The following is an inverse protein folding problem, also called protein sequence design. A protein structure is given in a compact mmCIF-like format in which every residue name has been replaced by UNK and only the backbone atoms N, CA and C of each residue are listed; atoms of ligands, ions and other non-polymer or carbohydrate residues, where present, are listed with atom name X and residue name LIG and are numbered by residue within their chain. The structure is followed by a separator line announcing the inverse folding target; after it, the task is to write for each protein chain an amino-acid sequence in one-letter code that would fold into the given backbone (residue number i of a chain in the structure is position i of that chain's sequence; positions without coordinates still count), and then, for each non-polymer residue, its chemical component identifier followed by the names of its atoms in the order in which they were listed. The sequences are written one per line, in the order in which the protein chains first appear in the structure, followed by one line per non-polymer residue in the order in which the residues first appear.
data_IF_963730038491
#
_entry.id   IF_963730038491
#
_cell.length_a   1.000
_cell.length_b   1.000
_cell.length_c   1.000
_cell.angle_alpha   90.00
_cell.angle_beta   90.00
_cell.angle_gamma   90.00
#
_symmetry.space_group_name_H-M   'P 1'
#
loop_
_entity.id
_entity.type
_entity.pdbx_description
1 polymer ?
#
# COMPACT_ATOMS: atom_id res chain seq x y z
N UNK A 1 -12.98 -17.89 -30.54
CA UNK A 1 -13.97 -18.12 -29.41
C UNK A 1 -12.99 -18.39 -28.28
N UNK A 2 -12.59 -17.55 -27.10
CA UNK A 2 -11.28 -17.59 -26.30
C UNK A 2 -11.94 -18.78 -25.57
N UNK A 3 -11.35 -19.08 -25.06
CA UNK A 3 -11.88 -20.03 -23.60
C UNK A 3 -11.99 -19.00 -22.54
N UNK A 4 -13.47 -19.64 -22.21
CA UNK A 4 -14.27 -18.92 -21.01
C UNK A 4 -13.12 -18.66 -19.80
N UNK A 5 -12.19 -20.22 -19.24
CA UNK A 5 -11.21 -19.84 -17.89
C UNK A 5 -10.19 -20.06 -19.05
N UNK A 6 -8.94 -19.88 -18.48
CA UNK A 6 -7.34 -19.77 -19.04
C UNK A 6 -6.63 -19.81 -18.27
N UNK A 7 -5.93 -21.34 -17.50
CA UNK A 7 -4.70 -21.61 -16.24
C UNK A 7 -3.75 -20.25 -17.23
N UNK A 8 -3.07 -19.85 -16.04
CA UNK A 8 -1.62 -19.27 -16.64
C UNK A 8 -0.68 -19.35 -15.38
N UNK A 9 0.59 -19.44 -15.84
CA UNK A 9 1.88 -19.48 -15.03
C UNK A 9 2.59 -18.71 -14.50
N UNK A 10 2.03 -17.75 -13.39
CA UNK A 10 3.12 -16.55 -13.15
C UNK A 10 4.59 -16.96 -12.79
N UNK A 11 5.36 -15.42 -13.08
CA UNK A 11 6.83 -15.67 -13.14
C UNK A 11 7.15 -16.30 -11.51
N UNK A 12 6.69 -15.89 -10.67
CA UNK A 12 6.99 -17.22 -8.92
C UNK A 12 6.44 -18.42 -9.29
N UNK A 13 6.33 -19.04 -10.36
CA UNK A 13 6.11 -20.59 -10.86
C UNK A 13 4.30 -21.05 -9.92
N UNK A 14 3.39 -19.90 -9.55
CA UNK A 14 1.88 -19.89 -9.31
C UNK A 14 1.17 -20.34 -10.36
N UNK A 15 0.18 -20.95 -10.32
CA UNK A 15 -0.73 -20.76 -11.44
C UNK A 15 -1.44 -20.30 -11.12
N UNK A 16 -2.79 -19.11 -12.16
CA UNK A 16 -3.86 -18.48 -11.60
C UNK A 16 -4.92 -18.99 -12.90
N UNK A 17 -6.22 -18.44 -12.30
CA UNK A 17 -7.25 -18.89 -13.57
C UNK A 17 -7.52 -17.41 -13.63
N UNK A 18 -7.49 -17.20 -14.79
CA UNK A 18 -7.90 -16.28 -16.22
C UNK A 18 -8.98 -16.11 -16.31
N UNK A 19 -10.12 -15.73 -16.01
CA UNK A 19 -11.39 -15.60 -17.15
C UNK A 19 -11.59 -14.44 -18.27
N UNK A 20 -12.36 -14.74 -19.28
CA UNK A 20 -12.27 -13.71 -20.24
C UNK A 20 -13.11 -12.56 -19.61
N UNK A 21 -12.92 -11.38 -20.02
CA UNK A 21 -13.61 -10.27 -19.23
C UNK A 21 -14.95 -10.57 -19.40
N UNK A 22 -15.92 -10.83 -20.65
CA UNK A 22 -17.35 -11.45 -20.78
C UNK A 22 -17.66 -12.04 -19.63
N UNK A 23 -17.24 -13.36 -19.33
CA UNK A 23 -17.25 -13.92 -17.89
C UNK A 23 -17.15 -13.37 -16.72
N UNK A 24 -15.79 -12.92 -16.18
CA UNK A 24 -15.67 -11.59 -14.99
C UNK A 24 -16.58 -10.73 -14.84
N UNK A 25 -17.70 -10.48 -16.36
CA UNK A 25 -18.76 -9.38 -15.80
C UNK A 25 -19.97 -10.31 -14.67
N UNK A 26 -20.34 -11.52 -15.62
CA UNK A 26 -21.13 -12.16 -15.27
C UNK A 26 -21.01 -13.05 -13.58
N UNK A 27 -19.78 -12.72 -13.11
CA UNK A 27 -19.11 -13.51 -12.01
C UNK A 27 -19.26 -12.49 -10.68
N UNK A 28 -19.57 -11.08 -11.22
CA UNK A 28 -18.94 -10.14 -10.30
C UNK A 28 -19.62 -10.04 -9.53
N UNK A 29 -21.52 -10.30 -9.27
CA UNK A 29 -22.71 -9.95 -8.53
C UNK A 29 -22.28 -11.42 -7.36
N UNK A 30 -21.83 -12.54 -7.91
CA UNK A 30 -21.09 -13.76 -6.80
C UNK A 30 -20.27 -13.30 -5.98
N UNK A 31 -19.13 -12.94 -6.91
CA UNK A 31 -17.68 -12.38 -6.14
C UNK A 31 -17.83 -11.52 -4.94
N UNK A 32 -18.82 -10.85 -5.12
CA UNK A 32 -18.99 -9.55 -4.17
C UNK A 32 -20.09 -9.86 -2.74
N UNK A 33 -20.62 -11.27 -3.21
CA UNK A 33 -21.29 -12.17 -2.46
C UNK A 33 -20.27 -13.01 -1.41
N UNK A 34 -19.50 -13.32 -1.81
CA UNK A 34 -18.46 -14.12 -1.52
C UNK A 34 -17.05 -13.42 -0.62
N UNK A 35 -16.71 -12.23 -1.14
CA UNK A 35 -16.39 -11.01 -0.20
C UNK A 35 -17.17 -10.50 1.05
N UNK A 36 -18.36 -10.83 1.03
CA UNK A 36 -19.31 -10.30 2.11
C UNK A 36 -18.92 -11.72 2.99
N UNK A 37 -18.57 -12.53 2.89
CA UNK A 37 -18.76 -13.46 3.86
C UNK A 37 -17.07 -14.18 3.99
N UNK A 38 -16.37 -13.22 3.83
CA UNK A 38 -14.97 -13.52 4.25
C UNK A 38 -13.65 -13.89 3.51
N UNK A 39 -14.99 -14.17 2.60
CA UNK A 39 -13.39 -14.53 1.11
C UNK A 39 -12.72 -14.03 0.58
N UNK A 40 -11.43 -14.08 0.36
CA UNK A 40 -10.30 -12.87 -0.24
C UNK A 40 -9.68 -13.32 -1.51
N UNK A 41 -10.33 -14.58 -2.13
CA UNK A 41 -9.59 -14.60 -3.18
C UNK A 41 -9.28 -14.05 -4.51
N UNK A 42 -8.42 -13.78 -4.98
CA UNK A 42 -9.06 -12.47 -6.00
C UNK A 42 -9.76 -13.38 -7.77
N UNK A 43 -10.01 -12.36 -8.30
CA UNK A 43 -10.53 -12.77 -9.47
C UNK A 43 -9.70 -12.28 -10.54
N UNK A 44 -9.23 -13.01 -11.16
CA UNK A 44 -8.47 -12.73 -12.47
C UNK A 44 -8.58 -12.42 -13.77
N UNK A 45 -8.40 -11.46 -14.59
CA UNK A 45 -9.20 -11.57 -15.66
C UNK A 45 -8.37 -11.08 -16.66
N UNK A 46 -8.67 -11.14 -18.27
CA UNK A 46 -8.05 -10.60 -19.20
C UNK A 46 -8.40 -11.00 -20.90
N UNK A 47 -7.30 -10.71 -21.85
CA UNK A 47 -7.97 -11.94 -22.87
C UNK A 47 -6.97 -12.62 -23.08
N UNK A 48 -6.89 -13.72 -23.93
CA UNK A 48 -6.77 -14.54 -24.47
C UNK A 48 -5.69 -15.53 -23.56
N UNK A 49 -6.29 -15.42 -22.30
CA UNK A 49 -5.94 -16.34 -20.86
C UNK A 49 -4.48 -15.27 -20.56
N UNK A 50 -4.44 -14.27 -20.61
CA UNK A 50 -2.95 -13.20 -19.96
C UNK A 50 -4.06 -12.39 -19.43
N UNK A 51 -3.45 -13.06 -17.86
CA UNK A 51 -3.38 -11.84 -16.87
C UNK A 51 -3.45 -10.53 -17.03
N UNK A 52 -4.64 -9.75 -16.97
CA UNK A 52 -4.48 -8.16 -16.96
C UNK A 52 -4.77 -7.41 -16.12
N UNK A 53 -5.86 -7.79 -15.10
CA UNK A 53 -6.64 -7.20 -13.65
C UNK A 53 -6.93 -7.75 -13.00
N UNK A 54 -7.12 -7.61 -11.48
CA UNK A 54 -8.06 -8.17 -10.81
C UNK A 54 -9.12 -7.39 -9.92
N UNK A 55 -9.76 -8.50 -9.63
CA UNK A 55 -10.57 -8.27 -8.34
C UNK A 55 -10.27 -8.20 -7.20
N UNK A 56 -10.46 -7.64 -6.12
CA UNK A 56 -9.87 -8.26 -4.83
C UNK A 56 -10.93 -7.30 -3.63
N UNK A 57 -10.90 -7.71 -2.64
CA UNK A 57 -11.64 -6.64 -1.72
C UNK A 57 -11.14 -5.68 -1.55
N UNK A 58 -12.15 -4.47 -1.17
CA UNK A 58 -11.39 -2.83 -1.00
C UNK A 58 -10.44 -3.03 0.36
N UNK A 59 -11.09 -3.73 0.90
CA UNK A 59 -9.98 -3.57 2.30
C UNK A 59 -8.63 -4.03 1.66
N UNK A 60 -8.85 -5.28 1.49
CA UNK A 60 -7.07 -5.62 1.13
C UNK A 60 -6.32 -5.13 0.00
N UNK A 61 -7.11 -4.23 -0.85
CA UNK A 61 -5.99 -2.90 -1.80
C UNK A 61 -5.63 -1.90 -1.08
N UNK A 62 -6.89 -1.57 -0.15
CA UNK A 62 -6.05 -0.47 1.10
C UNK A 62 -4.79 -1.14 1.69
N UNK A 63 -4.65 -2.23 2.60
CA UNK A 63 -3.30 -3.29 3.35
C UNK A 63 -2.16 -3.07 2.23
N UNK A 64 -2.59 -3.53 0.96
CA UNK A 64 -1.27 -3.45 -0.11
C UNK A 64 -0.99 -1.87 -0.17
N UNK A 65 -1.66 -1.26 -0.33
CA UNK A 65 -1.49 0.48 -0.86
C UNK A 65 -0.27 0.72 0.78
N UNK A 66 -1.09 0.94 1.59
CA UNK A 66 -0.16 1.28 2.93
C UNK A 66 0.89 0.30 3.08
N UNK A 67 0.80 -0.81 2.62
CA UNK A 67 2.35 -1.68 2.87
C UNK A 67 3.05 -1.31 2.00
N UNK A 68 2.97 -1.24 0.42
CA UNK A 68 3.51 -0.46 -0.80
C UNK A 68 4.51 0.89 -0.24
N UNK A 69 3.64 2.24 0.18
CA UNK A 69 4.09 3.04 0.64
C UNK A 69 5.11 2.87 1.98
N UNK A 70 4.35 2.16 3.14
CA UNK A 70 5.72 1.92 3.86
C UNK A 70 6.61 1.14 3.16
N UNK A 71 6.94 0.67 2.39
CA UNK A 71 8.40 0.35 1.41
C UNK A 71 9.24 1.22 0.78
N UNK A 72 7.89 2.63 0.38
CA UNK A 72 9.02 3.48 -0.07
C UNK A 72 9.36 4.40 1.28
N UNK A 73 8.40 4.49 2.29
CA UNK A 73 8.85 4.89 3.16
C UNK A 73 10.05 4.31 4.16
N UNK A 74 10.18 2.74 3.96
CA UNK A 74 11.09 2.04 4.60
C UNK A 74 12.60 2.57 3.79
N UNK A 75 12.50 2.43 2.40
CA UNK A 75 13.85 2.47 1.56
C UNK A 75 14.20 3.58 2.65
N UNK A 76 13.91 4.85 2.21
CA UNK A 76 14.05 6.71 2.81
C UNK A 76 14.52 6.19 4.31
N UNK A 77 13.96 5.68 4.96
CA UNK A 77 14.21 5.11 6.19
C UNK A 77 16.00 3.97 6.61
N UNK A 78 15.68 3.33 5.73
CA UNK A 78 16.64 2.43 5.60
C UNK A 78 17.85 2.58 5.21
N UNK A 79 17.85 3.55 3.86
CA UNK A 79 18.71 4.30 3.31
C UNK A 79 19.28 5.80 4.31
N UNK A 80 18.36 5.96 4.97
CA UNK A 80 19.02 7.00 6.60
C UNK A 80 19.95 6.18 6.62
N UNK A 81 19.44 5.08 7.61
CA UNK A 81 19.40 4.26 8.64
C UNK A 81 21.39 3.88 8.38
N UNK A 82 21.35 3.22 6.96
CA UNK A 82 22.41 2.47 6.14
C UNK A 82 23.52 4.00 6.21
N UNK A 83 23.27 5.03 5.96
CA UNK A 83 23.83 6.23 5.56
C UNK A 83 24.58 6.54 7.16
N UNK A 84 24.01 6.62 8.07
CA UNK A 84 23.95 6.64 9.72
C UNK A 84 25.12 5.89 9.73
N UNK A 85 25.02 4.47 9.57
CA UNK A 85 25.85 3.34 9.96
C UNK A 85 27.31 3.33 9.11
N UNK A 86 26.83 3.89 8.44
CA UNK A 86 28.02 4.04 7.68
C UNK A 86 29.22 5.30 7.81
N UNK A 87 28.45 6.61 8.20
CA UNK A 87 29.33 7.46 8.61
C UNK A 87 28.73 7.60 9.69
N UNK A 88 29.53 6.95 10.42
CA UNK A 88 29.34 7.08 12.30
C UNK A 88 30.06 8.30 13.24
N UNK A 89 28.75 8.82 13.88
CA UNK A 89 29.37 10.16 14.08
C UNK A 89 29.15 11.42 12.91
N UNK A 90 28.57 11.07 11.84
CA UNK A 90 27.60 12.12 10.72
C UNK A 90 27.15 13.24 11.83
N UNK A 91 27.26 14.83 10.83
CA UNK A 91 26.50 15.81 11.76
C UNK A 91 25.30 15.39 12.36
N UNK A 92 24.75 15.37 13.54
CA UNK A 92 24.02 16.08 13.96
C UNK A 92 23.65 17.17 14.94
N UNK A 93 22.52 18.03 14.60
CA UNK A 93 22.23 19.09 14.85
C UNK A 93 21.63 19.30 15.74
N UNK A 94 21.66 19.90 17.29
CA UNK A 94 20.99 20.02 18.27
C UNK A 94 19.67 20.32 18.14
N UNK A 95 18.39 20.12 18.68
CA UNK A 95 17.39 20.37 18.06
C UNK A 95 17.47 22.20 18.59
N UNK A 96 17.93 22.62 19.49
CA UNK A 96 18.08 23.68 20.25
C UNK A 96 18.46 24.68 18.55
N UNK A 97 19.69 24.46 18.07
CA UNK A 97 20.31 24.74 17.06
C UNK A 97 19.22 25.50 15.67
N UNK A 98 18.50 24.29 15.31
CA UNK A 98 17.26 23.74 14.53
C UNK A 98 16.30 24.55 14.79
N UNK A 99 15.85 25.15 15.86
CA UNK A 99 14.68 25.99 16.42
C UNK A 99 15.13 27.51 16.36
N UNK A 100 16.40 27.64 16.69
CA UNK A 100 17.14 29.23 16.24
C UNK A 100 16.82 29.70 15.08
N UNK A 101 17.29 28.43 14.00
CA UNK A 101 17.59 28.91 12.57
C UNK A 101 15.94 28.90 11.81
N UNK A 102 14.89 28.17 12.93
CA UNK A 102 13.34 29.25 12.24
C UNK A 102 12.78 29.82 13.74
N UNK A 103 13.67 30.51 14.28
CA UNK A 103 12.98 31.47 15.15
C UNK A 103 12.15 30.59 16.33
N UNK A 104 12.06 29.47 16.58
CA UNK A 104 11.18 29.00 17.33
C UNK A 104 11.50 28.78 18.59
N UNK A 105 10.68 29.41 20.02
CA UNK A 105 11.15 29.21 21.08
C UNK A 105 10.42 27.90 21.72
N UNK A 106 11.84 26.57 21.94
CA UNK A 106 10.91 25.35 22.36
C UNK A 106 10.83 25.94 24.32
N UNK A 107 11.23 26.95 24.64
CA UNK A 107 11.03 27.01 26.22
C UNK A 107 9.35 27.77 26.52
N UNK A 108 8.65 28.35 25.43
CA UNK A 108 7.51 28.61 25.34
C UNK A 108 6.31 27.35 25.44
N UNK A 109 5.34 28.14 25.94
CA UNK A 109 4.46 27.00 26.34
C UNK A 109 3.23 26.96 25.12
N UNK A 110 3.60 25.94 24.73
CA UNK A 110 2.65 25.04 23.16
C UNK A 110 1.27 25.77 23.79
N UNK A 111 0.71 27.05 22.89
CA UNK A 111 -0.84 27.52 22.98
C UNK A 111 -1.79 26.70 22.25
N UNK A 112 -2.19 25.32 22.57
CA UNK A 112 -2.75 24.37 22.43
C UNK A 112 -4.24 24.76 22.34
N UNK A 113 -5.01 25.42 22.72
CA UNK A 113 -5.71 25.82 22.75
C UNK A 113 -7.13 26.51 21.46
N UNK A 114 -6.00 26.26 20.51
CA UNK A 114 -6.84 26.14 19.17
C UNK A 114 -7.35 24.90 18.64
N UNK A 115 -6.52 23.69 19.18
CA UNK A 115 -6.96 22.50 19.10
C UNK A 115 -8.25 21.74 20.29
N UNK A 116 -8.44 22.35 21.40
CA UNK A 116 -9.38 22.00 21.89
C UNK A 116 -10.76 22.05 21.21
N UNK A 117 -11.32 20.92 21.00
CA UNK A 117 -12.81 21.15 20.98
C UNK A 117 -13.63 21.68 21.92
N UNK A 118 -14.64 22.53 21.33
CA UNK A 118 -15.47 22.91 22.70
C UNK A 118 -16.54 21.60 22.61
N UNK A 119 -17.10 21.19 24.21
CA UNK A 119 -18.01 19.89 24.76
C UNK A 119 -19.02 20.58 24.13
#
# INVERSE_FOLDING_TARGET
MDPEETQHLLPDGRTVWVLSTAEASKNLPALLQMFRSGAAEPLVFGDAGQPEAAVIPFEVWRALTEAATDVEGFDSSYSLVRHRLKNPGGPSVPIEEVAAEFGWDLDEEIDDSEFRKPK
#
